data_IF_801853405794
#
_entry.id   IF_801853405794
#
_cell.length_a   1.000
_cell.length_b   1.000
_cell.length_c   1.000
_cell.angle_alpha   90.00
_cell.angle_beta   90.00
_cell.angle_gamma   90.00
#
_symmetry.space_group_name_H-M   'P 1'
#
loop_
_entity.id
_entity.type
_entity.pdbx_description
1 polymer ?
#
# COMPACT_ATOMS: atom_id res chain seq x y z
N UNK A 1 38.05 25.21 -52.40
CA UNK A 1 38.23 24.18 -51.29
C UNK A 1 37.77 24.65 -49.72
N UNK A 2 36.35 23.51 -49.90
CA UNK A 2 35.17 24.08 -48.61
C UNK A 2 35.13 23.15 -47.98
N UNK A 3 35.78 23.27 -46.80
CA UNK A 3 35.97 22.11 -46.14
C UNK A 3 34.48 21.72 -45.27
N UNK A 4 33.71 20.51 -45.33
CA UNK A 4 32.54 20.58 -44.48
C UNK A 4 32.61 20.45 -43.44
N UNK A 5 31.99 21.26 -42.66
CA UNK A 5 31.92 21.52 -40.78
C UNK A 5 31.28 20.26 -40.26
N UNK A 6 32.20 19.56 -39.62
CA UNK A 6 31.38 18.10 -38.97
C UNK A 6 30.93 18.71 -37.52
N UNK A 7 29.71 19.04 -37.39
CA UNK A 7 29.22 19.78 -36.02
C UNK A 7 27.96 19.34 -36.40
N UNK A 8 27.65 17.68 -36.26
CA UNK A 8 26.18 16.97 -36.03
C UNK A 8 26.05 16.46 -35.25
N UNK A 9 25.34 17.40 -34.12
CA UNK A 9 24.62 17.12 -32.68
C UNK A 9 24.78 15.83 -32.13
N UNK A 10 25.60 15.68 -31.18
CA UNK A 10 26.06 14.75 -30.21
C UNK A 10 24.86 14.84 -29.35
N UNK A 11 23.56 15.58 -28.83
CA UNK A 11 22.55 16.04 -28.66
C UNK A 11 21.40 14.83 -29.36
N UNK A 12 21.21 14.55 -30.41
CA UNK A 12 20.18 13.90 -30.93
C UNK A 12 19.97 12.28 -30.76
N UNK A 13 21.44 11.85 -30.47
CA UNK A 13 21.70 10.68 -30.73
C UNK A 13 21.31 10.14 -28.99
N UNK A 14 20.87 10.79 -27.84
CA UNK A 14 20.54 10.51 -26.69
C UNK A 14 19.31 10.64 -25.96
N UNK A 15 17.96 10.41 -27.15
CA UNK A 15 16.91 9.74 -27.03
C UNK A 15 16.49 8.63 -27.29
N UNK A 16 17.26 7.59 -26.34
CA UNK A 16 17.56 6.61 -26.42
C UNK A 16 15.95 6.25 -25.60
N UNK A 17 15.01 5.53 -26.50
CA UNK A 17 13.38 5.69 -25.96
C UNK A 17 13.63 4.01 -25.30
N UNK A 18 13.79 4.11 -24.04
CA UNK A 18 13.59 3.39 -22.97
C UNK A 18 12.29 2.84 -22.75
N UNK A 19 11.69 1.78 -23.62
CA UNK A 19 10.85 0.95 -23.30
C UNK A 19 10.24 1.24 -21.71
N UNK A 20 8.64 1.64 -21.64
CA UNK A 20 8.14 1.36 -20.62
C UNK A 20 8.44 -0.01 -19.78
N UNK A 21 8.85 0.26 -18.64
CA UNK A 21 8.89 -0.92 -17.82
C UNK A 21 7.57 -1.94 -16.53
N UNK A 22 7.91 -2.76 -16.17
CA UNK A 22 6.69 -3.03 -15.64
C UNK A 22 7.37 -3.70 -13.91
N UNK A 23 7.09 -3.61 -12.83
CA UNK A 23 7.01 -4.57 -11.55
C UNK A 23 6.39 -5.84 -11.74
N UNK A 24 6.78 -6.98 -11.57
CA UNK A 24 5.84 -8.17 -11.59
C UNK A 24 6.41 -8.79 -10.29
N UNK A 25 4.81 -8.67 -9.30
CA UNK A 25 5.40 -9.10 -8.43
C UNK A 25 4.53 -11.21 -8.31
N UNK A 26 5.30 -11.91 -7.77
CA UNK A 26 4.17 -13.32 -7.47
C UNK A 26 4.59 -13.72 -5.96
N UNK A 27 3.14 -14.25 -5.66
CA UNK A 27 2.97 -14.73 -4.56
C UNK A 27 3.23 -15.90 -4.63
N UNK A 28 3.54 -16.48 -2.89
CA UNK A 28 3.74 -18.09 -2.98
C UNK A 28 2.48 -18.67 -3.30
N UNK A 29 0.64 -18.02 -3.47
CA UNK A 29 -0.44 -19.21 -3.63
C UNK A 29 -0.20 -19.13 -5.40
N UNK A 30 0.69 -18.37 -6.25
CA UNK A 30 1.13 -18.05 -8.08
C UNK A 30 0.15 -16.62 -7.83
N UNK A 31 0.17 -15.99 -7.15
CA UNK A 31 -1.01 -14.86 -7.72
C UNK A 31 0.11 -13.46 -8.37
N UNK A 32 -0.57 -13.33 -9.27
CA UNK A 32 0.39 -12.35 -10.39
C UNK A 32 0.26 -11.18 -10.26
N UNK A 33 0.68 -9.87 -9.62
CA UNK A 33 0.80 -8.42 -9.32
C UNK A 33 1.25 -8.07 -10.68
N UNK A 34 1.15 -7.33 -11.50
CA UNK A 34 1.74 -6.27 -12.67
C UNK A 34 1.52 -5.05 -12.02
N UNK A 35 2.76 -3.99 -11.83
CA UNK A 35 2.83 -2.36 -11.77
C UNK A 35 3.57 -2.05 -12.88
N UNK A 36 2.68 -1.25 -13.35
CA UNK A 36 3.36 -0.44 -14.64
C UNK A 36 2.16 0.36 -15.56
N UNK A 37 2.72 1.15 -16.37
CA UNK A 37 3.75 1.46 -17.22
C UNK A 37 4.70 2.25 -16.08
N UNK A 38 6.02 1.90 -16.35
CA UNK A 38 7.12 2.82 -15.78
C UNK A 38 8.06 3.01 -16.85
N UNK A 39 8.15 4.59 -16.91
CA UNK A 39 8.62 5.39 -17.39
C UNK A 39 10.49 5.67 -17.07
N UNK A 40 10.39 5.73 -16.27
CA UNK A 40 11.83 5.63 -15.22
C UNK A 40 12.36 4.55 -15.06
N UNK A 41 13.73 3.69 -14.97
CA UNK A 41 14.12 2.65 -14.90
C UNK A 41 15.01 3.14 -13.49
N UNK A 42 15.21 4.24 -13.03
CA UNK A 42 15.45 4.24 -11.38
C UNK A 42 14.07 4.31 -10.60
N UNK A 43 12.63 4.90 -10.83
CA UNK A 43 11.63 4.17 -9.93
C UNK A 43 11.32 2.89 -10.17
N UNK A 44 11.42 1.97 -10.95
CA UNK A 44 11.10 0.55 -11.52
C UNK A 44 12.24 -0.01 -10.64
N UNK A 45 13.33 0.39 -10.42
CA UNK A 45 14.29 -0.39 -9.15
C UNK A 45 13.47 0.25 -8.22
N UNK A 46 13.48 1.58 -7.29
CA UNK A 46 12.90 1.46 -6.20
C UNK A 46 11.80 1.60 -5.91
N UNK A 47 11.01 0.79 -6.60
CA UNK A 47 9.82 -0.16 -6.48
C UNK A 47 9.91 -1.77 -6.05
N UNK A 48 10.57 -1.98 -6.77
CA UNK A 48 11.86 -2.90 -6.74
C UNK A 48 11.74 -3.39 -5.73
N UNK A 49 13.00 -2.59 -5.23
CA UNK A 49 14.17 -3.10 -4.41
C UNK A 49 13.05 -2.52 -2.66
N UNK A 50 11.80 -1.53 -2.70
CA UNK A 50 11.13 -1.08 -1.83
C UNK A 50 10.09 -3.04 -1.50
N UNK A 51 9.80 -3.48 -2.72
CA UNK A 51 8.63 -4.75 -2.29
C UNK A 51 9.61 -6.04 -1.89
N UNK A 52 10.95 -5.84 -2.24
CA UNK A 52 11.88 -7.25 -1.68
C UNK A 52 12.43 -7.08 -0.39
N UNK A 53 12.25 -5.83 -0.01
CA UNK A 53 12.73 -5.36 1.50
C UNK A 53 12.43 -6.60 2.16
N UNK A 54 13.56 -6.87 2.51
CA UNK A 54 13.89 -7.87 4.09
C UNK A 54 12.33 -7.75 4.99
N UNK A 55 11.81 -8.76 5.42
CA UNK A 55 10.02 -8.54 6.24
C UNK A 55 9.98 -9.70 6.86
N UNK A 56 9.29 -9.65 8.16
CA UNK A 56 9.02 -10.34 8.76
C UNK A 56 7.57 -10.94 8.38
N UNK A 57 6.75 -10.07 7.50
CA UNK A 57 5.22 -10.56 7.11
C UNK A 57 5.54 -12.08 5.87
N UNK A 58 5.02 -12.92 6.94
CA UNK A 58 4.90 -14.16 5.56
C UNK A 58 4.78 -14.11 4.29
N UNK A 59 3.50 -13.33 4.33
CA UNK A 59 3.09 -13.07 2.75
C UNK A 59 4.07 -12.50 1.59
N UNK A 60 4.70 -11.42 2.30
CA UNK A 60 5.39 -10.78 1.67
C UNK A 60 6.89 -11.37 1.32
N UNK A 61 7.47 -11.95 2.88
CA UNK A 61 8.84 -12.83 2.74
C UNK A 61 8.78 -13.71 1.65
N UNK A 62 7.52 -14.50 1.49
CA UNK A 62 7.61 -15.30 0.28
C UNK A 62 7.23 -15.35 -1.46
N UNK A 63 6.74 -14.08 -1.35
CA UNK A 63 6.58 -13.06 -2.63
C UNK A 63 7.96 -12.94 -3.51
N UNK A 64 8.30 -13.20 -4.76
CA UNK A 64 9.08 -12.66 -5.61
C UNK A 64 8.86 -11.59 -6.65
N UNK A 65 9.32 -10.68 -6.23
CA UNK A 65 9.43 -9.71 -7.56
C UNK A 65 10.49 -9.15 -8.80
N UNK A 66 10.42 -9.28 -9.94
CA UNK A 66 11.10 -8.73 -10.94
C UNK A 66 11.08 -7.78 -11.76
N UNK A 67 12.10 -7.18 -12.67
CA UNK A 67 11.52 -6.10 -13.40
C UNK A 67 11.68 -6.27 -15.03
N UNK A 68 10.48 -6.08 -15.56
CA UNK A 68 10.38 -6.58 -17.09
C UNK A 68 9.99 -5.95 -17.73
N UNK A 69 9.94 -5.81 -19.41
CA UNK A 69 9.46 -4.57 -19.86
C UNK A 69 8.05 -4.90 -20.24
N UNK A 70 7.42 -3.51 -20.37
CA UNK A 70 5.75 -2.96 -20.00
C UNK A 70 5.38 -3.87 -21.19
N UNK A 71 3.94 -4.77 -21.18
CA UNK A 71 3.18 -4.88 -22.16
C UNK A 71 1.77 -4.67 -21.85
N UNK A 72 0.87 -4.10 -23.07
CA UNK A 72 -0.39 -3.52 -22.83
C UNK A 72 -0.60 -4.26 -23.15
N UNK A 73 -0.85 -6.00 -22.84
CA UNK A 73 -1.29 -6.92 -23.95
C UNK A 73 -1.71 -7.82 -22.53
N UNK A 74 -1.24 -7.32 -21.25
CA UNK A 74 -1.68 -7.99 -19.77
C UNK A 74 -1.82 -6.87 -19.14
N UNK A 75 -2.96 -7.56 -18.04
CA UNK A 75 -3.29 -6.23 -17.45
C UNK A 75 -2.27 -5.78 -15.86
N UNK A 76 -2.03 -4.66 -16.46
CA UNK A 76 -1.32 -4.14 -14.98
C UNK A 76 -1.89 -2.98 -14.53
N UNK A 77 -1.73 -3.01 -13.28
CA UNK A 77 -2.04 -1.83 -11.90
C UNK A 77 -1.39 -0.83 -12.48
N UNK A 78 -1.95 0.37 -12.45
CA UNK A 78 -1.16 2.03 -12.72
C UNK A 78 -0.22 1.94 -11.47
N UNK A 79 0.16 3.38 -11.81
CA UNK A 79 1.23 3.88 -10.24
C UNK A 79 0.05 4.58 -9.90
N UNK A 80 0.05 4.56 -8.54
CA UNK A 80 -0.84 5.50 -7.32
C UNK A 80 -0.28 7.01 -7.67
N UNK A 81 -1.02 7.53 -7.87
CA UNK A 81 -1.02 9.28 -7.32
C UNK A 81 -0.60 9.11 -6.04
N UNK A 82 0.08 10.19 -5.11
CA UNK A 82 0.46 10.32 -4.01
C UNK A 82 -0.88 11.82 -3.46
N UNK A 83 -1.87 10.97 -3.53
CA UNK A 83 -3.43 11.85 -3.35
C UNK A 83 -4.35 10.73 -2.40
N UNK A 84 -4.47 11.67 -1.59
CA UNK A 84 -5.97 11.30 -0.47
C UNK A 84 -7.15 10.42 -0.98
N UNK A 85 -7.55 11.12 -2.11
CA UNK A 85 -8.69 10.87 -3.53
C UNK A 85 -8.42 9.45 -3.63
N UNK A 86 -7.35 8.73 -4.08
CA UNK A 86 -6.78 7.76 -4.68
C UNK A 86 -6.52 6.74 -3.77
N UNK A 87 -6.58 6.77 -2.47
CA UNK A 87 -6.57 5.91 -0.88
C UNK A 87 -7.81 5.29 -1.16
N UNK A 88 -8.90 6.75 -1.33
CA UNK A 88 -9.97 7.23 -0.38
C UNK A 88 -11.30 5.63 -1.65
N UNK A 89 -10.59 5.98 -2.60
CA UNK A 89 -11.72 5.50 -4.02
C UNK A 89 -10.94 4.08 -3.91
N UNK A 90 -10.07 3.70 -3.28
CA UNK A 90 -9.33 2.18 -3.12
C UNK A 90 -9.08 1.55 -2.15
N UNK A 91 -9.22 1.89 -0.61
CA UNK A 91 -9.16 1.42 0.50
C UNK A 91 -9.90 0.12 0.82
N UNK A 92 -10.72 0.19 0.39
CA UNK A 92 -12.05 -0.83 0.15
C UNK A 92 -12.35 -1.77 -0.82
N UNK A 93 -11.55 -1.56 -2.13
CA UNK A 93 -11.23 -2.50 -3.11
C UNK A 93 -10.78 -3.89 -2.82
N UNK A 94 -11.64 -5.07 -3.56
CA UNK A 94 -11.15 -6.05 -2.58
C UNK A 94 -9.78 -6.71 -3.56
N UNK A 95 -9.61 -6.17 -4.43
CA UNK A 95 -7.91 -6.52 -5.64
C UNK A 95 -7.21 -5.33 -5.10
N UNK A 96 -7.43 -4.24 -4.44
CA UNK A 96 -5.57 -3.72 -4.25
C UNK A 96 -6.14 -3.02 -3.36
N UNK A 97 -7.18 -3.05 -2.41
CA UNK A 97 -7.28 -2.17 -1.11
C UNK A 97 -6.79 -2.83 0.11
N UNK A 98 -6.93 -1.91 1.19
CA UNK A 98 -6.09 -2.43 2.63
C UNK A 98 -6.18 -3.92 2.92
N UNK A 99 -7.40 -4.71 2.43
CA UNK A 99 -7.49 -5.75 2.59
C UNK A 99 -7.50 -6.79 1.77
N UNK A 100 -6.71 -6.26 0.49
CA UNK A 100 -6.58 -7.26 -0.22
C UNK A 100 -5.11 -7.93 -0.72
N UNK A 101 -4.97 -8.77 -1.27
CA UNK A 101 -3.50 -9.54 -1.14
C UNK A 101 -2.06 -8.26 -1.55
N UNK A 102 -1.16 -8.87 -0.95
CA UNK A 102 -0.11 -8.52 -1.81
C UNK A 102 0.52 -8.05 -3.09
N UNK A 103 0.90 -7.25 -3.64
CA UNK A 103 1.00 -5.87 -3.09
C UNK A 103 -0.12 -5.32 -3.30
N UNK A 104 -0.47 -4.85 -2.11
CA UNK A 104 -1.46 -3.96 -1.69
C UNK A 104 -1.61 -2.20 -2.06
N UNK A 105 -2.57 -1.70 -2.04
CA UNK A 105 -2.22 -0.16 -1.55
C UNK A 105 -1.25 0.61 -0.87
N UNK A 106 -1.38 -0.39 0.66
CA UNK A 106 0.14 0.61 1.20
C UNK A 106 1.12 0.29 0.64
N UNK A 107 1.42 -0.61 0.59
CA UNK A 107 2.89 -1.83 -0.13
C UNK A 107 2.89 -0.87 -1.41
N UNK A 108 2.20 -0.56 -2.06
CA UNK A 108 2.34 0.41 -3.43
C UNK A 108 2.57 1.74 -3.40
N UNK A 109 1.87 2.66 -2.11
CA UNK A 109 2.22 3.45 -1.91
C UNK A 109 4.29 3.50 -0.92
N UNK A 110 3.81 2.82 0.18
CA UNK A 110 5.64 2.62 0.51
C UNK A 110 6.13 2.51 -0.30
N UNK A 111 6.31 1.71 -1.69
CA UNK A 111 7.11 1.52 -2.88
C UNK A 111 7.10 2.76 -3.78
N UNK A 112 6.49 3.37 -3.80
CA UNK A 112 6.34 4.55 -4.86
C UNK A 112 6.62 5.86 -4.13
N UNK A 113 6.32 5.81 -3.33
CA UNK A 113 6.37 7.58 -2.50
C UNK A 113 6.98 7.14 -0.57
N UNK A 114 7.56 6.38 -0.83
CA UNK A 114 7.81 6.53 0.90
C UNK A 114 6.81 5.84 2.13
N UNK A 115 7.79 5.66 3.20
CA UNK A 115 6.83 5.33 4.48
C UNK A 115 5.80 6.81 4.58
N UNK A 116 6.54 7.43 5.00
CA UNK A 116 6.12 9.07 5.23
C UNK A 116 5.12 9.57 5.04
N UNK A 117 5.18 9.35 3.43
CA UNK A 117 3.82 9.69 2.57
C UNK A 117 2.77 8.82 2.71
N UNK A 118 3.03 7.93 2.76
CA UNK A 118 2.05 6.35 2.81
C UNK A 118 1.36 6.84 3.90
N UNK A 119 1.64 6.98 4.94
CA UNK A 119 1.72 7.05 6.55
C UNK A 119 0.63 8.31 6.65
N UNK A 120 1.31 9.25 6.10
CA UNK A 120 0.29 10.82 5.92
C UNK A 120 -1.15 10.72 5.20
N UNK A 121 -0.80 10.09 3.76
CA UNK A 121 -1.92 9.77 3.38
C UNK A 121 -3.10 9.23 3.67
N UNK A 122 -2.64 7.64 4.00
CA UNK A 122 -3.86 6.76 4.46
C UNK A 122 -4.68 7.42 6.30
N UNK A 123 -3.62 8.07 6.49
CA UNK A 123 -3.89 8.78 8.22
C UNK A 123 -4.96 9.58 7.96
N UNK A 124 -4.90 10.62 6.84
CA UNK A 124 -5.67 11.96 6.42
C UNK A 124 -6.99 11.16 5.57
N UNK A 125 -6.87 10.02 4.57
CA UNK A 125 -8.16 9.37 4.13
C UNK A 125 -9.30 8.93 5.67
N UNK A 126 -8.16 8.17 6.39
CA UNK A 126 -9.34 7.56 8.07
C UNK A 126 -9.34 8.54 8.61
N UNK A 127 -9.18 9.56 8.83
CA UNK A 127 -9.55 11.36 9.50
C UNK A 127 -10.93 11.57 8.86
N UNK A 128 -11.17 12.13 7.51
CA UNK A 128 -12.12 12.42 7.00
C UNK A 128 -13.32 11.56 7.17
N UNK A 129 -13.11 10.12 6.99
CA UNK A 129 -13.78 9.03 7.17
C UNK A 129 -14.45 9.10 8.07
N UNK A 130 -14.12 9.88 9.70
CA UNK A 130 -14.33 9.70 11.41
C UNK A 130 -15.02 11.17 11.23
N UNK A 131 -14.81 12.24 10.25
CA UNK A 131 -15.63 13.24 10.57
C UNK A 131 -16.90 13.36 9.71
N UNK A 132 -16.72 12.89 8.61
CA UNK A 132 -17.86 12.67 7.65
C UNK A 132 -18.87 11.68 8.40
N UNK A 133 -19.76 11.92 8.73
CA UNK A 133 -21.06 11.03 9.55
C UNK A 133 -21.96 10.82 7.87
N UNK A 134 -21.07 10.46 6.91
CA UNK A 134 -21.87 9.62 5.84
C UNK A 134 -22.72 8.67 6.27
N UNK A 135 -24.00 8.58 6.36
CA UNK A 135 -24.79 7.81 6.24
C UNK A 135 -24.81 6.91 5.13
N UNK A 136 -24.75 5.69 4.89
CA UNK A 136 -24.02 4.67 3.97
C UNK A 136 -25.18 4.69 2.86
N UNK A 137 -24.82 4.94 1.56
CA UNK A 137 -25.62 4.85 0.58
C UNK A 137 -26.62 4.03 0.24
N UNK A 138 -27.64 3.75 -0.05
CA UNK A 138 -28.58 2.75 0.33
C UNK A 138 -28.56 1.72 -1.02
N UNK A 139 -27.58 0.71 -1.61
CA UNK A 139 -28.19 -0.24 -2.87
C UNK A 139 -26.51 -0.92 -2.90
N UNK A 140 -26.02 -1.59 -2.23
CA UNK A 140 -25.35 -2.92 -2.01
C UNK A 140 -25.00 -3.10 -0.76
N UNK A 141 -26.17 -4.98 -0.28
CA UNK A 141 -25.58 -5.71 0.69
C UNK A 141 -24.37 -6.24 0.86
N UNK A 142 -23.76 -5.53 1.37
CA UNK A 142 -22.12 -5.90 1.65
C UNK A 142 -22.49 -6.73 3.11
N UNK A 143 -22.03 -8.00 2.94
CA UNK A 143 -22.22 -8.90 3.93
C UNK A 143 -21.35 -8.62 5.30
N UNK A 144 -22.40 -7.61 6.76
CA UNK A 144 -21.21 -6.94 7.76
C UNK A 144 -19.84 -8.18 7.86
N UNK A 145 -18.81 -7.70 7.84
CA UNK A 145 -17.84 -8.85 8.35
C UNK A 145 -18.25 -9.67 9.99
N UNK A 146 -18.38 -10.62 9.85
CA UNK A 146 -18.48 -11.53 11.39
C UNK A 146 -17.47 -11.04 12.39
N UNK A 147 -18.44 -11.20 13.53
CA UNK A 147 -17.96 -10.54 14.90
C UNK A 147 -16.54 -11.22 15.16
N UNK A 148 -16.36 -12.44 14.64
CA UNK A 148 -14.77 -13.00 14.72
C UNK A 148 -13.80 -12.55 13.83
N UNK A 149 -14.16 -11.52 12.46
CA UNK A 149 -13.03 -11.89 11.90
C UNK A 149 -12.70 -10.12 12.20
N UNK A 150 -13.59 -9.36 13.02
CA UNK A 150 -13.60 -8.07 13.47
C UNK A 150 -12.56 -8.11 14.77
N UNK A 151 -13.06 -9.38 15.42
CA UNK A 151 -11.60 -9.87 16.48
C UNK A 151 -10.63 -10.37 16.37
N UNK A 152 -10.81 -10.70 15.15
CA UNK A 152 -9.08 -11.37 14.51
C UNK A 152 -8.39 -10.45 14.22
N UNK A 153 -8.69 -9.53 13.25
CA UNK A 153 -8.19 -8.12 12.64
C UNK A 153 -7.26 -7.69 14.02
N UNK A 154 -8.17 -6.96 14.95
CA UNK A 154 -7.79 -6.52 16.07
C UNK A 154 -6.92 -7.15 17.01
N UNK A 155 -6.83 -8.41 17.53
CA UNK A 155 -5.99 -9.09 17.87
C UNK A 155 -4.54 -9.47 16.98
N UNK A 156 -4.49 -9.35 15.85
CA UNK A 156 -3.11 -9.15 15.07
C UNK A 156 -2.46 -7.87 15.28
N UNK A 157 -3.45 -6.42 15.14
CA UNK A 157 -3.06 -4.82 15.05
C UNK A 157 -2.30 -4.87 16.29
N UNK A 158 -3.41 -5.45 17.57
CA UNK A 158 -2.57 -5.44 18.92
C UNK A 158 -1.36 -6.36 19.35
N UNK A 159 -0.92 -7.43 18.43
CA UNK A 159 0.45 -7.88 18.14
C UNK A 159 1.57 -6.64 17.90
N UNK A 160 0.92 -6.52 17.20
CA UNK A 160 2.10 -5.60 16.09
C UNK A 160 2.78 -4.40 16.96
N UNK A 161 1.53 -3.55 17.11
CA UNK A 161 1.69 -2.63 18.29
C UNK A 161 2.51 -2.70 19.52
N UNK A 162 2.70 -4.24 20.31
CA UNK A 162 3.00 -4.41 21.36
C UNK A 162 4.37 -4.89 20.59
N UNK A 163 5.06 -5.33 19.57
CA UNK A 163 6.30 -5.98 19.27
C UNK A 163 6.66 -4.66 19.19
N UNK A 164 6.43 -3.96 18.25
CA UNK A 164 7.08 -2.78 17.89
C UNK A 164 7.90 -1.84 18.74
N UNK A 165 6.97 -2.01 20.04
CA UNK A 165 7.40 -1.29 20.84
C UNK A 165 8.37 -1.43 22.30
N UNK A 166 8.71 -3.10 21.96
CA UNK A 166 9.65 -4.12 23.28
C UNK A 166 10.60 -3.98 22.36
N UNK A 167 11.67 -3.14 22.55
CA UNK A 167 13.28 -2.96 22.03
C UNK A 167 14.53 -3.95 23.12
N UNK A 168 15.53 -3.72 23.01
CA UNK A 168 16.29 -5.10 24.24
C UNK A 168 16.31 -3.79 25.54
N UNK A 169 15.77 -2.85 26.14
CA UNK A 169 16.02 -2.05 26.78
C UNK A 169 14.23 -2.35 27.50
N UNK A 170 13.67 -2.85 27.63
CA UNK A 170 11.98 -2.44 27.71
C UNK A 170 11.48 -0.97 27.39
N UNK A 171 10.02 -1.27 27.26
CA UNK A 171 9.31 0.18 26.76
C UNK A 171 9.66 0.98 27.22
N UNK A 172 10.42 2.68 26.49
CA UNK A 172 10.76 4.00 26.74
C UNK A 172 8.93 4.25 27.59
N UNK A 173 9.00 5.25 28.35
CA UNK A 173 7.98 5.82 28.89
C UNK A 173 7.13 6.51 27.57
N UNK A 174 8.09 7.21 26.39
CA UNK A 174 7.26 7.54 25.24
C UNK A 174 6.92 6.58 24.48
N UNK A 175 7.59 5.48 24.44
CA UNK A 175 7.18 4.94 23.81
C UNK A 175 5.60 3.95 23.91
N UNK A 176 6.17 3.63 25.46
CA UNK A 176 4.45 2.97 26.36
C UNK A 176 3.50 4.16 26.16
N UNK A 177 3.23 5.51 26.21
CA UNK A 177 2.46 6.44 25.74
C UNK A 177 1.85 6.31 24.31
N UNK A 178 2.75 6.28 23.37
CA UNK A 178 2.70 5.89 22.25
C UNK A 178 1.60 4.60 21.71
N UNK A 179 2.28 3.24 22.38
CA UNK A 179 1.79 2.08 22.33
C UNK A 179 0.55 2.15 23.04
N UNK A 180 0.34 2.73 23.96
CA UNK A 180 -1.11 3.05 24.56
C UNK A 180 -2.30 3.91 24.00
N UNK A 181 -1.61 4.73 23.50
CA UNK A 181 -2.98 5.73 22.16
C UNK A 181 -2.76 4.75 20.81
N UNK A 182 -1.82 3.97 20.44
CA UNK A 182 -2.42 3.00 19.20
C UNK A 182 -3.36 2.07 19.65
N UNK A 183 -3.21 1.39 21.29
CA UNK A 183 -4.42 0.46 21.93
C UNK A 183 -5.90 1.04 21.88
N UNK A 184 -5.50 2.28 22.56
CA UNK A 184 -6.82 2.81 22.40
C UNK A 184 -7.45 3.23 21.10
N UNK A 185 -7.12 3.47 20.11
CA UNK A 185 -7.47 3.83 18.79
C UNK A 185 -8.14 2.43 18.21
N UNK A 186 -7.26 1.17 17.98
CA UNK A 186 -7.69 0.05 17.80
C UNK A 186 -8.83 -0.34 18.67
N UNK A 187 -8.81 -0.28 19.85
CA UNK A 187 -10.15 -0.60 20.40
C UNK A 187 -11.28 -0.14 20.30
N UNK A 188 -11.25 1.41 20.00
CA UNK A 188 -11.83 2.00 19.25
C UNK A 188 -12.67 1.48 17.93
N UNK A 189 -11.90 2.03 17.07
CA UNK A 189 -11.88 1.18 15.53
C UNK A 189 -12.86 -0.28 16.14
N UNK A 190 -12.49 -0.99 16.74
CA UNK A 190 -12.93 -2.27 16.93
C UNK A 190 -14.68 -2.37 17.51
N UNK A 191 -14.79 -1.62 18.47
CA UNK A 191 -16.17 -1.13 19.11
C UNK A 191 -16.78 -0.50 18.03
N UNK A 192 -16.17 0.40 17.11
CA UNK A 192 -17.40 0.90 15.74
C UNK A 192 -17.30 -0.40 14.73
N UNK A 193 -16.64 -1.44 15.10
CA UNK A 193 -17.05 -2.71 14.09
C UNK A 193 -18.06 -3.43 13.90
N UNK A 194 -18.29 -3.41 15.73
CA UNK A 194 -19.25 -4.60 16.46
C UNK A 194 -20.78 -4.00 15.69
N UNK A 195 -21.30 -4.73 15.38
CA UNK A 195 -23.08 -4.43 15.58
C UNK A 195 -23.70 -4.25 16.51
N UNK A 196 -24.53 -2.82 16.81
CA UNK A 196 -24.87 -2.62 18.08
C UNK A 196 -25.71 -4.11 18.57
N UNK A 197 -25.63 -4.45 19.50
CA UNK A 197 -26.61 -5.37 20.33
C UNK A 197 -27.80 -4.67 19.79
N UNK A 198 -28.51 -4.97 18.89
CA UNK A 198 -30.10 -4.27 19.33
C UNK A 198 -30.52 -4.62 20.90
N UNK A 199 -30.72 -4.15 21.36
CA UNK A 199 -31.02 -4.51 22.82
C UNK A 199 -32.69 -4.25 22.56
N UNK A 200 -33.19 -5.13 21.99
CA UNK A 200 -34.34 -4.87 22.37
C UNK A 200 -35.26 -5.95 23.24
N UNK A 201 -35.07 -4.82 24.68
CA UNK A 201 -36.45 -5.00 25.25
C UNK A 201 -36.08 -4.25 26.43
#
# INVERSE_FOLDING_TARGET
MTVPDATRTAEDVMAASTAPLAVIVTRADGGVTRIGPITAPGAAGAIHASLTRLTTIPEKAAASAVIAPFSSAVPHLPLLEAEVETVRTLMDDDEQGVGAPFPNIWDRLVAQHGLNVADALVREALTDRSNGCHRPRPGTVTQRPSRNQADERFERALREVLLESTGPGGTSPAALKDTLTSIRRLAEAWACSRPRSDSGR
#
